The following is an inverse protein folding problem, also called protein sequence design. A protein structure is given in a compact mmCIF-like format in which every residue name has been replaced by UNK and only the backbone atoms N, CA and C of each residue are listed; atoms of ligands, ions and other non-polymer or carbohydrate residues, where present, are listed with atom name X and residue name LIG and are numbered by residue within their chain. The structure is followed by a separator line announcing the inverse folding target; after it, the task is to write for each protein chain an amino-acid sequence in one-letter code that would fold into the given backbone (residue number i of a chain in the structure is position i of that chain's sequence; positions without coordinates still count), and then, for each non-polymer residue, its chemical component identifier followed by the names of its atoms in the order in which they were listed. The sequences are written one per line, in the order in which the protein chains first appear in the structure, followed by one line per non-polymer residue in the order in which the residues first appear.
data_IF_979555938962
#
_entry.id   IF_979555938962
#
_cell.length_a   1.000
_cell.length_b   1.000
_cell.length_c   1.000
_cell.angle_alpha   90.00
_cell.angle_beta   90.00
_cell.angle_gamma   90.00
#
_symmetry.space_group_name_H-M   'P 1'
#
loop_
_entity.id
_entity.type
_entity.pdbx_description
1 polymer ?
#
# COMPACT_ATOMS: atom_id res chain seq x y z
N UNK A 1 13.83 7.05 33.51
CA UNK A 1 14.39 6.21 33.79
C UNK A 1 15.93 6.27 34.54
N UNK A 2 16.11 5.78 35.86
CA UNK A 2 17.18 6.32 36.41
C UNK A 2 18.23 5.34 36.95
N UNK A 3 19.15 5.20 36.76
CA UNK A 3 20.72 4.34 37.33
C UNK A 3 21.01 5.00 38.62
N UNK A 4 22.12 4.02 39.19
CA UNK A 4 22.86 4.22 40.41
C UNK A 4 23.69 5.96 40.42
N UNK A 5 23.53 6.51 39.87
CA UNK A 5 24.27 7.55 39.52
C UNK A 5 23.40 9.15 39.83
N UNK A 6 21.97 8.99 38.97
CA UNK A 6 20.72 9.81 39.17
C UNK A 6 19.80 9.88 40.20
N UNK A 7 19.35 11.18 40.79
CA UNK A 7 18.81 11.22 41.57
C UNK A 7 17.13 10.90 41.08
N UNK A 8 16.20 9.85 42.27
CA UNK A 8 15.11 9.70 41.98
C UNK A 8 13.76 10.52 42.65
N UNK A 9 14.26 11.70 43.20
CA UNK A 9 13.56 12.28 43.99
C UNK A 9 12.87 14.04 42.98
N UNK A 10 13.62 14.11 41.90
CA UNK A 10 12.98 14.45 40.84
C UNK A 10 11.75 14.24 39.69
N UNK A 11 11.97 12.88 40.30
CA UNK A 11 10.63 12.38 39.00
C UNK A 11 9.53 11.22 39.44
N UNK A 12 8.31 11.95 39.62
CA UNK A 12 7.36 11.17 40.02
C UNK A 12 6.84 9.72 39.56
N UNK A 13 7.99 9.20 38.82
CA UNK A 13 7.00 7.81 37.93
C UNK A 13 8.51 7.20 37.85
N UNK A 14 9.64 6.74 38.91
CA UNK A 14 10.45 6.59 39.11
C UNK A 14 11.02 4.71 38.21
N UNK A 15 11.31 4.77 37.10
CA UNK A 15 12.11 3.36 36.02
C UNK A 15 13.18 2.91 36.43
N UNK A 16 13.43 2.01 37.22
CA UNK A 16 15.01 2.05 37.86
C UNK A 16 15.64 1.23 36.65
N UNK A 17 16.83 1.33 36.14
CA UNK A 17 17.69 0.75 35.17
C UNK A 17 18.49 1.50 34.11
N UNK A 18 19.58 0.91 33.72
CA UNK A 18 20.98 1.88 33.02
C UNK A 18 20.48 2.28 31.90
N UNK A 19 20.24 3.78 32.00
CA UNK A 19 20.21 4.70 31.00
C UNK A 19 21.65 5.18 29.74
N UNK A 20 22.67 4.71 30.48
CA UNK A 20 23.97 4.80 29.79
C UNK A 20 24.03 4.16 28.58
N UNK A 21 23.03 3.01 28.14
CA UNK A 21 23.21 2.08 27.46
C UNK A 21 22.05 2.13 26.44
N UNK A 22 22.69 2.71 24.93
CA UNK A 22 21.77 3.01 23.58
C UNK A 22 20.77 1.96 23.49
N UNK A 23 21.08 0.20 23.76
CA UNK A 23 19.75 -0.78 23.83
C UNK A 23 18.85 -0.22 24.77
N UNK A 24 18.90 0.16 25.76
CA UNK A 24 18.22 0.25 26.69
C UNK A 24 17.11 1.52 26.95
N UNK A 25 18.16 2.63 26.46
CA UNK A 25 17.33 3.61 25.59
C UNK A 25 16.58 3.69 24.67
N UNK A 26 17.06 2.79 23.90
CA UNK A 26 16.02 2.56 22.64
C UNK A 26 14.67 1.65 23.02
N UNK A 27 14.93 0.28 23.62
CA UNK A 27 14.08 -0.07 24.15
C UNK A 27 12.90 0.54 25.02
N UNK A 28 13.22 1.05 26.41
CA UNK A 28 12.12 2.20 26.98
C UNK A 28 11.28 3.00 26.27
N UNK A 29 12.18 3.42 25.10
CA UNK A 29 11.57 4.82 24.02
C UNK A 29 10.28 3.91 23.52
N UNK A 30 10.62 2.89 23.14
CA UNK A 30 9.83 2.16 21.87
C UNK A 30 8.64 1.60 23.15
N UNK A 31 8.85 0.99 24.31
CA UNK A 31 7.58 0.24 25.10
C UNK A 31 6.96 1.38 25.58
N UNK A 32 7.57 3.03 25.63
CA UNK A 32 6.48 4.27 26.48
C UNK A 32 5.84 4.26 24.70
N UNK A 33 6.26 4.77 23.39
CA UNK A 33 5.56 5.06 22.38
C UNK A 33 4.47 4.20 22.07
N UNK A 34 4.40 2.68 22.37
CA UNK A 34 3.80 1.51 21.87
C UNK A 34 2.53 2.47 23.41
N UNK A 35 2.89 2.27 24.31
CA UNK A 35 1.62 2.82 25.10
C UNK A 35 1.18 3.90 25.25
N UNK A 36 1.44 5.34 24.58
CA UNK A 36 0.96 5.77 23.70
C UNK A 36 -0.09 6.40 23.12
N UNK A 37 0.62 4.99 22.27
CA UNK A 37 -0.52 4.77 20.89
C UNK A 37 -1.53 4.19 21.34
N UNK A 38 -1.53 2.83 22.18
CA UNK A 38 -2.11 2.48 22.66
C UNK A 38 -3.40 3.19 23.68
N UNK A 39 -2.78 3.80 24.54
CA UNK A 39 -3.75 4.56 25.48
C UNK A 39 -4.71 5.74 24.57
N UNK A 40 -4.15 6.70 23.24
CA UNK A 40 -4.70 7.46 22.66
C UNK A 40 -5.87 6.54 21.63
N UNK A 41 -5.62 5.11 21.08
CA UNK A 41 -6.30 4.85 20.90
C UNK A 41 -7.53 3.97 21.32
N UNK A 42 -7.28 3.63 22.84
CA UNK A 42 -8.43 3.75 23.76
C UNK A 42 -8.78 4.75 24.18
N UNK A 43 -9.00 6.01 23.99
CA UNK A 43 -8.63 7.40 24.36
C UNK A 43 -9.93 7.89 22.87
N UNK A 44 -9.66 8.15 22.48
CA UNK A 44 -10.50 8.24 21.09
C UNK A 44 -11.67 7.55 20.95
N UNK A 45 -11.62 5.85 21.43
CA UNK A 45 -12.65 5.19 21.17
C UNK A 45 -13.99 5.62 22.41
N UNK A 46 -13.31 6.00 24.31
CA UNK A 46 -14.04 6.36 25.20
C UNK A 46 -14.52 7.95 24.89
N UNK A 47 -14.11 8.49 24.48
CA UNK A 47 -14.26 9.76 24.21
C UNK A 47 -15.20 10.16 22.94
N UNK A 48 -15.88 9.52 22.38
CA UNK A 48 -16.74 9.14 21.59
C UNK A 48 -15.68 10.24 19.90
N UNK A 49 -15.33 8.85 19.59
CA UNK A 49 -14.90 9.28 17.89
C UNK A 49 -14.33 10.66 17.43
N UNK A 50 -12.96 10.88 17.85
CA UNK A 50 -12.18 11.67 17.13
C UNK A 50 -11.41 10.28 16.34
N UNK A 51 -11.53 10.18 15.23
CA UNK A 51 -11.25 9.35 14.42
C UNK A 51 -9.71 9.77 14.60
N UNK A 52 -8.60 8.43 14.07
CA UNK A 52 -7.27 8.72 13.83
C UNK A 52 -7.30 9.24 12.04
N UNK A 53 -6.83 10.86 12.32
CA UNK A 53 -6.41 11.20 10.47
C UNK A 53 -6.25 10.00 9.62
N UNK A 54 -6.97 9.57 8.96
CA UNK A 54 -7.27 9.22 8.00
C UNK A 54 -7.32 10.13 7.22
N UNK A 55 -7.04 9.77 5.82
CA UNK A 55 -6.91 11.09 4.84
C UNK A 55 -8.82 12.26 5.21
N UNK A 56 -8.13 12.94 5.72
CA UNK A 56 -9.48 14.32 5.59
C UNK A 56 -10.50 14.02 5.01
N UNK A 57 -11.51 13.32 4.51
CA UNK A 57 -12.11 13.43 3.74
C UNK A 57 -12.78 14.81 3.65
N UNK A 58 -11.96 15.59 2.81
CA UNK A 58 -12.04 16.90 2.49
C UNK A 58 -12.97 17.20 1.89
N UNK A 59 -14.29 17.56 2.57
CA UNK A 59 -15.80 17.56 2.06
C UNK A 59 -15.06 18.70 0.75
N UNK A 60 -15.45 18.23 -0.59
CA UNK A 60 -15.06 18.79 -1.59
C UNK A 60 -16.53 19.62 -1.78
N UNK A 61 -16.61 20.63 -2.44
CA UNK A 61 -17.70 21.11 -2.59
C UNK A 61 -18.34 20.51 -3.93
N UNK A 62 -20.11 20.61 -4.26
CA UNK A 62 -20.28 19.73 -5.93
C UNK A 62 -19.41 20.20 -6.51
N UNK A 63 -19.24 21.41 -7.14
CA UNK A 63 -18.02 21.52 -8.15
C UNK A 63 -17.31 20.72 -8.33
N UNK A 64 -16.38 20.63 -7.69
CA UNK A 64 -15.15 19.72 -7.34
C UNK A 64 -15.69 17.78 -7.37
N UNK A 65 -16.52 17.61 -6.82
CA UNK A 65 -17.01 16.18 -6.93
C UNK A 65 -17.36 16.07 -8.49
N UNK A 66 -18.03 16.84 -8.97
CA UNK A 66 -18.59 16.50 -10.30
C UNK A 66 -17.32 16.73 -11.37
N UNK A 67 -16.43 17.47 -11.03
CA UNK A 67 -15.26 17.54 -11.55
C UNK A 67 -14.16 16.29 -11.35
N UNK A 68 -14.44 15.63 -10.39
CA UNK A 68 -13.87 14.62 -10.09
C UNK A 68 -14.40 13.18 -10.56
N UNK A 69 -15.56 13.25 -10.67
CA UNK A 69 -16.33 12.10 -11.53
C UNK A 69 -16.43 12.00 -13.02
N UNK A 70 -16.26 13.49 -13.44
CA UNK A 70 -15.91 13.59 -14.98
C UNK A 70 -14.12 12.92 -15.24
N UNK A 71 -13.49 13.36 -14.16
CA UNK A 71 -12.24 12.93 -14.60
C UNK A 71 -11.74 11.54 -14.60
N UNK A 72 -12.55 11.08 -13.07
CA UNK A 72 -12.37 9.72 -13.14
C UNK A 72 -13.52 8.65 -14.47
N UNK A 73 -14.23 8.78 -14.75
CA UNK A 73 -15.19 8.78 -16.37
C UNK A 73 -14.23 9.04 -17.73
N UNK A 74 -13.54 9.59 -17.90
CA UNK A 74 -12.32 10.16 -18.94
C UNK A 74 -11.64 9.06 -18.47
N UNK A 75 -10.53 8.73 -17.22
CA UNK A 75 -10.19 7.59 -17.10
C UNK A 75 -10.56 6.20 -17.55
N UNK A 76 -11.52 5.99 -17.33
CA UNK A 76 -12.15 4.82 -17.25
C UNK A 76 -12.19 4.45 -18.33
N UNK A 77 -12.68 5.34 -19.57
CA UNK A 77 -12.86 5.19 -21.06
C UNK A 77 -11.26 5.46 -21.34
N UNK A 78 -10.14 5.69 -21.06
CA UNK A 78 -9.20 6.43 -21.72
C UNK A 78 -8.63 4.51 -21.55
N UNK A 79 -8.51 3.87 -20.14
CA UNK A 79 -8.24 2.75 -20.27
C UNK A 79 -8.53 1.15 -20.72
N UNK A 80 -10.00 1.96 -20.97
CA UNK A 80 -10.65 0.54 -22.04
C UNK A 80 -10.07 0.86 -23.16
N UNK A 81 -10.47 2.09 -24.00
CA UNK A 81 -9.65 2.04 -25.12
C UNK A 81 -8.18 1.67 -25.41
N UNK A 82 -7.37 1.88 -24.48
CA UNK A 82 -5.94 1.48 -24.49
C UNK A 82 -6.05 -0.12 -23.89
N UNK A 83 -6.93 -0.78 -23.61
CA UNK A 83 -7.02 -2.34 -23.07
C UNK A 83 -7.51 -2.86 -24.47
N UNK A 84 -8.36 -2.21 -25.41
CA UNK A 84 -9.24 -2.80 -26.39
C UNK A 84 -7.63 -2.63 -27.51
N UNK A 85 -6.77 -1.70 -27.64
CA UNK A 85 -5.91 -1.46 -28.66
C UNK A 85 -4.45 -2.37 -28.22
N UNK A 86 -5.02 -2.94 -26.96
CA UNK A 86 -3.68 -3.87 -26.79
C UNK A 86 -3.91 -5.18 -27.14
N UNK A 87 -5.17 -5.71 -26.86
CA UNK A 87 -5.69 -7.00 -27.26
C UNK A 87 -5.71 -6.89 -28.36
N UNK A 88 -6.43 -5.91 -29.32
CA UNK A 88 -6.08 -5.44 -31.22
C UNK A 88 -4.45 -6.18 -31.55
N UNK A 89 -3.72 -5.67 -30.60
CA UNK A 89 -2.21 -6.24 -31.10
C UNK A 89 -2.09 -7.08 -30.80
N UNK A 90 -2.00 -7.34 -29.67
CA UNK A 90 -1.79 -9.16 -29.18
C UNK A 90 -2.45 -10.20 -30.68
N UNK A 91 -3.83 -9.91 -30.90
CA UNK A 91 -4.47 -10.95 -31.47
C UNK A 91 -4.35 -10.52 -33.09
N UNK A 92 -3.74 -9.19 -33.76
CA UNK A 92 -2.77 -9.76 -34.37
C UNK A 92 -1.44 -9.78 -34.72
N UNK A 93 -0.44 -9.99 -33.28
CA UNK A 93 0.56 -10.60 -33.62
C UNK A 93 0.51 -11.81 -33.47
N UNK A 94 -0.67 -12.34 -32.94
CA UNK A 94 -1.23 -14.17 -32.60
C UNK A 94 -0.71 -14.26 -34.16
N UNK A 95 -2.13 -13.54 -35.08
CA UNK A 95 -2.35 -14.11 -35.97
C UNK A 95 -1.30 -14.30 -36.77
N UNK A 96 -0.65 -13.25 -37.04
CA UNK A 96 0.96 -13.48 -37.93
C UNK A 96 1.67 -14.59 -37.70
N UNK A 97 1.96 -14.81 -36.16
CA UNK A 97 2.30 -15.93 -35.59
C UNK A 97 1.91 -17.54 -36.45
N UNK A 98 0.80 -17.40 -35.83
CA UNK A 98 -0.32 -18.38 -36.30
C UNK A 98 0.16 -18.76 -37.90
N UNK A 99 -0.33 -17.78 -38.86
CA UNK A 99 -0.38 -17.80 -39.74
C UNK A 99 1.30 -17.91 -40.73
N UNK A 100 2.73 -17.28 -40.21
CA UNK A 100 3.95 -17.88 -40.24
C UNK A 100 4.21 -19.01 -39.87
N UNK A 101 3.61 -20.00 -38.80
CA UNK A 101 4.24 -21.45 -38.33
C UNK A 101 2.99 -22.01 -39.42
N UNK A 102 1.80 -22.15 -39.98
CA UNK A 102 0.83 -22.55 -40.91
C UNK A 102 1.94 -22.69 -42.37
N UNK A 103 2.87 -21.55 -42.79
CA UNK A 103 3.63 -21.42 -43.91
C UNK A 103 4.85 -22.19 -44.02
N UNK A 104 5.07 -22.29 -42.48
CA UNK A 104 5.90 -23.54 -42.33
C UNK A 104 6.68 -24.97 -42.80
N UNK A 105 5.08 -25.47 -42.74
CA UNK A 105 4.62 -26.72 -42.85
C UNK A 105 3.91 -27.88 -44.03
N UNK A 106 4.29 -27.55 -45.16
CA UNK A 106 4.43 -28.58 -46.39
C UNK A 106 4.93 -29.89 -46.14
N UNK A 107 6.05 -29.69 -45.20
CA UNK A 107 7.22 -30.72 -45.41
C UNK A 107 7.36 -31.83 -44.25
N UNK A 108 6.05 -32.38 -44.08
CA UNK A 108 6.10 -33.75 -42.61
C UNK A 108 4.89 -34.68 -42.45
N UNK A 109 4.50 -34.68 -43.82
CA UNK A 109 3.50 -35.88 -43.74
C UNK A 109 3.11 -36.69 -45.25
N UNK A 110 4.05 -37.96 -45.66
CA UNK A 110 3.50 -38.69 -46.78
C UNK A 110 4.46 -39.80 -46.40
N UNK A 111 4.11 -40.91 -45.69
CA UNK A 111 4.63 -42.51 -46.35
C UNK A 111 5.26 -43.03 -44.78
N UNK A 112 4.82 -43.47 -43.92
CA UNK A 112 4.70 -44.79 -43.54
C UNK A 112 4.21 -45.76 -44.65
N UNK A 113 4.45 -46.72 -45.51
CA UNK A 113 3.83 -47.88 -45.32
C UNK A 113 4.57 -48.69 -46.73
N UNK A 114 5.24 -49.70 -46.38
CA UNK A 114 6.04 -50.64 -47.42
C UNK A 114 7.56 -51.41 -46.83
#
# INVERSE_FOLDING_TARGET
MVDTNCDPDIVTYVIPGNDDAIRSANLMARVIADAVDEGRFIASRKRGAVAPEGPAVVERTPEEEAAHEAAQADARRQAAEAAAAREARIASERATAEEAITQTDPANETTQES
#
